data_IF_411524101983
#
_entry.id   IF_411524101983
#
_cell.length_a   1.000
_cell.length_b   1.000
_cell.length_c   1.000
_cell.angle_alpha   90.00
_cell.angle_beta   90.00
_cell.angle_gamma   90.00
#
_symmetry.space_group_name_H-M   'P 1'
#
loop_
_entity.id
_entity.type
_entity.pdbx_description
1 polymer ?
#
# COMPACT_ATOMS: atom_id res chain seq x y z
N UNK A 1 17.05 -1.49 -43.59
CA UNK A 1 18.23 -1.64 -43.29
C UNK A 1 18.02 -3.17 -42.74
N UNK A 2 18.28 -4.16 -42.55
CA UNK A 2 17.80 -5.44 -42.17
C UNK A 2 17.13 -5.56 -40.81
N UNK A 3 16.43 -6.43 -40.91
CA UNK A 3 15.51 -6.87 -39.61
C UNK A 3 16.31 -7.97 -38.86
N UNK A 4 16.62 -7.29 -37.50
CA UNK A 4 17.88 -7.85 -36.79
C UNK A 4 17.58 -9.04 -35.90
N UNK A 5 16.21 -9.94 -36.45
CA UNK A 5 15.68 -10.73 -35.98
C UNK A 5 15.43 -12.05 -36.48
N UNK A 6 16.00 -12.18 -37.94
CA UNK A 6 16.02 -13.06 -38.87
C UNK A 6 17.25 -14.11 -38.31
N UNK A 7 17.11 -15.61 -37.84
CA UNK A 7 17.99 -16.62 -37.92
C UNK A 7 17.44 -16.90 -40.00
N UNK A 8 19.19 -17.33 -39.84
CA UNK A 8 19.60 -17.84 -41.52
C UNK A 8 18.62 -18.75 -42.28
N UNK A 9 17.35 -19.39 -41.31
CA UNK A 9 16.58 -20.21 -42.00
C UNK A 9 15.57 -20.22 -41.25
N UNK A 10 14.70 -18.56 -41.41
CA UNK A 10 13.22 -18.52 -41.60
C UNK A 10 12.09 -18.88 -40.45
N UNK A 11 12.39 -19.15 -38.96
CA UNK A 11 11.95 -20.02 -38.19
C UNK A 11 12.34 -19.13 -37.02
N UNK A 12 11.45 -18.30 -36.30
CA UNK A 12 11.47 -18.23 -35.03
C UNK A 12 11.89 -18.90 -33.96
N UNK A 13 12.93 -18.68 -33.60
CA UNK A 13 13.55 -19.98 -32.16
C UNK A 13 12.68 -19.28 -31.19
N UNK A 14 11.64 -20.35 -30.82
CA UNK A 14 11.04 -19.76 -29.89
C UNK A 14 11.22 -19.95 -27.96
N UNK A 15 12.39 -20.42 -28.13
CA UNK A 15 13.20 -21.07 -27.15
C UNK A 15 13.75 -19.94 -26.26
N UNK A 16 13.68 -18.64 -26.36
CA UNK A 16 14.57 -17.68 -25.97
C UNK A 16 13.41 -16.82 -24.87
N UNK A 17 12.08 -16.70 -24.95
CA UNK A 17 10.92 -16.17 -24.27
C UNK A 17 11.22 -15.79 -23.05
N UNK A 18 12.04 -16.59 -21.82
CA UNK A 18 12.62 -16.11 -21.03
C UNK A 18 13.30 -14.74 -20.57
N UNK A 19 13.91 -14.21 -21.78
CA UNK A 19 14.14 -12.88 -21.66
C UNK A 19 13.69 -11.98 -22.27
N UNK A 20 14.13 -10.66 -21.46
CA UNK A 20 13.27 -9.79 -21.48
C UNK A 20 13.25 -9.26 -23.02
N UNK A 21 12.66 -9.23 -23.83
CA UNK A 21 12.64 -8.54 -25.26
C UNK A 21 12.22 -6.98 -25.07
N UNK A 22 13.11 -6.26 -25.14
CA UNK A 22 12.90 -4.60 -25.22
C UNK A 22 12.64 -4.35 -26.74
N UNK A 23 11.12 -3.87 -26.65
CA UNK A 23 10.78 -3.62 -28.08
C UNK A 23 11.62 -2.20 -28.41
N UNK A 24 12.24 -2.16 -29.72
CA UNK A 24 13.24 -1.13 -29.57
C UNK A 24 12.26 0.30 -30.65
N UNK A 25 11.36 -0.01 -30.72
CA UNK A 25 10.28 1.20 -32.06
C UNK A 25 9.39 1.82 -29.90
N UNK A 26 9.17 1.29 -28.98
CA UNK A 26 8.81 1.83 -28.29
C UNK A 26 9.65 2.62 -27.14
N UNK A 27 10.72 1.72 -27.12
CA UNK A 27 12.16 2.64 -26.34
C UNK A 27 12.50 4.38 -27.69
N UNK A 28 12.64 3.60 -28.68
CA UNK A 28 13.24 5.13 -29.51
C UNK A 28 11.71 6.10 -29.51
N UNK A 29 10.70 5.61 -29.19
CA UNK A 29 9.27 6.75 -28.87
C UNK A 29 9.63 7.55 -27.87
N UNK A 30 9.03 6.38 -26.98
CA UNK A 30 10.32 6.92 -25.41
C UNK A 30 11.09 7.83 -25.16
N UNK A 31 11.84 7.62 -26.07
CA UNK A 31 13.06 8.78 -25.74
C UNK A 31 13.06 9.88 -26.85
N UNK A 32 12.72 9.58 -27.91
CA UNK A 32 11.80 11.30 -28.47
C UNK A 32 11.06 12.19 -27.69
N UNK A 33 10.11 10.97 -27.43
CA UNK A 33 9.52 12.25 -25.85
C UNK A 33 10.24 12.74 -25.20
N UNK A 34 10.93 12.15 -24.38
CA UNK A 34 12.04 12.58 -22.94
C UNK A 34 12.55 13.70 -24.14
N UNK A 35 13.36 13.83 -24.79
CA UNK A 35 14.26 14.29 -25.71
C UNK A 35 13.18 15.86 -26.33
N UNK A 36 11.89 15.21 -26.58
CA UNK A 36 11.26 16.65 -27.00
C UNK A 36 10.94 17.81 -25.43
N UNK A 37 10.70 16.90 -24.64
CA UNK A 37 10.55 17.38 -22.81
C UNK A 37 11.47 18.02 -22.80
N UNK A 38 12.87 17.55 -22.65
CA UNK A 38 14.09 18.13 -22.33
C UNK A 38 13.97 19.56 -23.03
N UNK A 39 13.83 18.95 -24.05
CA UNK A 39 14.60 20.44 -25.23
C UNK A 39 13.42 21.64 -24.78
N UNK A 40 12.19 21.20 -24.75
CA UNK A 40 11.01 22.61 -23.92
C UNK A 40 11.65 23.10 -22.82
N UNK A 41 12.02 22.16 -21.63
CA UNK A 41 12.58 22.45 -20.22
C UNK A 41 13.83 23.62 -20.48
N UNK A 42 14.69 23.01 -21.85
CA UNK A 42 15.54 23.84 -22.24
C UNK A 42 15.15 24.77 -22.47
N UNK A 43 14.42 25.51 -23.74
CA UNK A 43 14.07 26.87 -24.35
C UNK A 43 13.54 27.97 -22.62
N UNK A 44 12.74 26.80 -21.97
CA UNK A 44 11.96 27.84 -20.62
C UNK A 44 12.79 27.68 -19.65
N UNK A 45 14.02 27.24 -19.47
CA UNK A 45 14.98 27.37 -18.50
C UNK A 45 16.29 28.54 -19.39
N UNK A 46 16.40 28.82 -20.48
CA UNK A 46 16.81 30.11 -21.08
C UNK A 46 15.96 31.22 -21.32
N UNK A 47 14.56 31.42 -21.12
CA UNK A 47 13.60 32.09 -21.24
C UNK A 47 14.14 33.07 -20.25
N UNK A 48 13.77 31.73 -18.83
CA UNK A 48 13.94 32.37 -17.29
C UNK A 48 15.14 33.15 -16.95
N UNK A 49 16.44 32.28 -17.96
CA UNK A 49 17.54 32.86 -17.56
C UNK A 49 18.28 34.46 -18.25
N UNK A 50 17.18 34.60 -19.49
CA UNK A 50 17.20 36.02 -20.42
C UNK A 50 16.51 36.91 -19.66
N UNK A 51 15.22 36.44 -18.46
CA UNK A 51 14.37 37.57 -18.11
C UNK A 51 14.65 37.43 -16.56
N UNK A 52 16.34 37.07 -16.41
CA UNK A 52 16.78 37.07 -14.76
C UNK A 52 16.32 36.30 -13.61
N UNK A 53 15.08 35.64 -13.76
CA UNK A 53 14.43 34.49 -13.10
C UNK A 53 15.54 32.96 -12.83
N UNK A 54 15.05 32.52 -11.48
CA UNK A 54 15.99 31.33 -11.45
C UNK A 54 14.65 30.31 -11.93
N UNK A 55 14.83 29.30 -13.21
CA UNK A 55 13.79 28.78 -13.24
C UNK A 55 13.42 27.13 -12.80
N UNK A 56 11.87 27.43 -12.46
CA UNK A 56 11.17 26.11 -11.62
C UNK A 56 10.41 25.29 -12.96
N UNK A 57 10.15 24.51 -12.36
CA UNK A 57 9.41 23.06 -13.01
C UNK A 57 7.74 23.87 -12.74
N UNK A 58 7.47 24.32 -13.92
CA UNK A 58 6.05 24.72 -13.98
C UNK A 58 5.02 23.69 -13.00
N UNK A 59 3.45 23.55 -12.11
CA UNK A 59 3.50 22.93 -11.05
C UNK A 59 2.29 22.62 -12.56
N UNK A 60 1.81 21.41 -11.91
CA UNK A 60 1.28 20.21 -13.24
C UNK A 60 0.24 20.42 -12.38
N UNK A 61 -0.64 21.11 -11.28
CA UNK A 61 -2.39 21.29 -10.87
C UNK A 61 -2.63 20.19 -10.29
N UNK A 62 -2.09 19.37 -9.94
CA UNK A 62 -2.38 18.33 -9.09
C UNK A 62 -2.19 18.51 -7.66
N UNK A 63 -1.47 19.43 -7.43
CA UNK A 63 -0.49 19.74 -6.29
C UNK A 63 -1.53 19.90 -4.99
N UNK A 64 -0.77 19.54 -3.75
CA UNK A 64 -1.50 19.22 -2.79
C UNK A 64 -0.84 20.99 -1.92
N UNK A 65 -1.74 21.95 -1.11
CA UNK A 65 -1.05 22.48 -0.56
C UNK A 65 -0.53 22.45 0.88
N UNK A 66 0.90 23.03 0.73
CA UNK A 66 1.11 23.00 1.98
C UNK A 66 0.64 22.54 3.36
N UNK A 67 1.23 21.56 4.03
CA UNK A 67 0.98 20.66 5.49
C UNK A 67 1.70 21.08 6.33
N UNK A 68 1.28 20.81 7.84
CA UNK A 68 2.27 20.61 8.68
C UNK A 68 2.62 19.48 8.58
N UNK A 69 3.71 19.30 9.14
CA UNK A 69 5.10 17.75 8.93
C UNK A 69 3.91 16.71 9.67
N UNK A 70 3.49 15.24 9.33
CA UNK A 70 2.94 14.37 10.30
C UNK A 70 4.25 13.28 11.07
N UNK A 71 4.97 13.50 10.13
CA UNK A 71 5.96 12.95 10.70
C UNK A 71 7.50 13.02 11.40
N UNK A 72 7.66 12.83 12.53
CA UNK A 72 8.66 13.65 13.34
C UNK A 72 9.87 13.22 12.51
N UNK A 73 10.86 14.05 12.17
CA UNK A 73 12.15 13.71 11.70
C UNK A 73 12.99 13.14 13.20
N UNK A 74 13.52 11.65 12.82
CA UNK A 74 14.43 11.46 14.02
C UNK A 74 15.68 11.40 13.59
N UNK A 75 16.51 12.28 14.77
CA UNK A 75 17.69 12.57 14.77
C UNK A 75 18.60 12.11 15.39
N UNK A 76 18.12 11.39 16.50
CA UNK A 76 18.60 10.26 17.26
C UNK A 76 19.74 9.50 16.85
N UNK A 77 18.96 8.77 15.68
CA UNK A 77 19.85 7.33 15.02
C UNK A 77 21.29 8.12 14.70
N UNK A 78 21.93 9.48 14.68
CA UNK A 78 23.20 9.96 13.44
C UNK A 78 23.67 9.94 14.97
N UNK A 79 23.37 10.66 16.59
CA UNK A 79 24.09 10.65 17.46
C UNK A 79 25.02 9.37 18.03
N UNK A 80 26.41 9.78 17.89
CA UNK A 80 27.63 9.24 18.58
C UNK A 80 28.04 7.85 17.11
N UNK A 81 27.36 7.91 16.26
CA UNK A 81 28.15 7.52 14.79
C UNK A 81 28.89 8.37 13.69
N UNK A 82 30.27 7.75 13.93
CA UNK A 82 31.24 8.08 13.08
C UNK A 82 31.08 7.36 11.58
N UNK A 83 30.80 8.10 10.57
CA UNK A 83 31.30 7.59 9.52
C UNK A 83 31.78 8.07 8.52
N UNK A 84 32.92 7.31 7.53
CA UNK A 84 33.90 7.66 6.43
C UNK A 84 33.19 8.19 5.42
N UNK A 85 33.76 9.55 5.46
CA UNK A 85 33.32 10.23 4.25
C UNK A 85 34.49 10.59 3.21
N UNK A 86 34.10 9.81 1.70
CA UNK A 86 35.09 9.93 0.76
C UNK A 86 35.35 11.15 0.49
N UNK A 87 36.78 11.77 0.38
CA UNK A 87 37.32 12.84 -0.01
C UNK A 87 36.95 13.41 -1.41
N UNK A 88 35.53 12.81 -1.70
CA UNK A 88 34.83 13.46 -2.92
C UNK A 88 33.06 13.77 -2.88
N UNK A 89 32.96 13.34 -1.73
CA UNK A 89 31.22 13.23 -1.32
C UNK A 89 30.81 14.66 -0.31
N UNK A 90 31.36 15.46 -1.20
CA UNK A 90 30.65 17.23 -0.72
C UNK A 90 28.89 16.62 -0.40
N UNK A 91 28.89 17.75 0.05
CA UNK A 91 27.49 18.26 0.32
C UNK A 91 26.81 18.12 -0.89
N UNK A 92 25.34 17.26 -0.70
CA UNK A 92 24.33 16.94 -2.49
C UNK A 92 24.64 15.98 -2.87
N UNK A 93 25.73 15.19 -3.26
CA UNK A 93 25.91 14.56 -4.27
C UNK A 93 25.08 12.88 -3.44
N UNK A 94 23.55 12.52 -3.93
CA UNK A 94 23.11 11.39 -4.10
C UNK A 94 23.49 10.44 -2.75
N UNK A 95 23.51 10.79 -1.96
CA UNK A 95 23.62 9.66 -0.52
C UNK A 95 25.01 9.33 -0.04
N UNK A 96 26.19 10.18 -0.85
CA UNK A 96 27.63 9.48 -0.62
C UNK A 96 28.25 10.24 0.11
N UNK A 97 27.47 11.09 0.79
CA UNK A 97 28.17 11.94 2.06
C UNK A 97 27.55 11.43 3.59
N UNK A 98 27.95 12.05 4.19
CA UNK A 98 27.64 11.67 5.91
C UNK A 98 26.71 12.48 6.01
N UNK A 99 25.46 12.35 7.28
CA UNK A 99 24.27 12.98 7.30
C UNK A 99 22.98 13.03 7.30
N UNK A 100 22.02 12.98 6.61
CA UNK A 100 20.48 13.68 6.76
C UNK A 100 20.55 13.47 4.84
N UNK A 101 19.50 12.13 4.64
CA UNK A 101 19.40 12.27 3.28
C UNK A 101 17.71 12.60 3.06
N UNK A 102 17.99 13.34 1.94
CA UNK A 102 16.63 13.71 1.60
C UNK A 102 15.74 12.72 -0.33
N UNK A 103 15.16 12.24 0.11
CA UNK A 103 14.69 10.65 -1.14
C UNK A 103 13.95 12.16 -1.83
N UNK A 104 13.31 13.14 -2.25
CA UNK A 104 12.90 13.53 -3.05
C UNK A 104 13.38 14.59 -3.88
N UNK A 105 14.65 15.55 -3.44
CA UNK A 105 16.18 15.74 -3.88
C UNK A 105 17.53 15.38 -4.39
N UNK A 106 17.37 14.21 -3.95
CA UNK A 106 18.35 13.07 -4.22
C UNK A 106 20.10 13.92 -2.92
N UNK A 107 19.91 14.95 -2.03
CA UNK A 107 20.37 15.97 -1.38
C UNK A 107 20.95 15.29 0.14
N UNK A 108 22.10 14.98 0.30
CA UNK A 108 22.32 14.70 1.15
C UNK A 108 23.11 16.43 2.53
N UNK A 109 22.35 16.70 3.78
CA UNK A 109 22.57 17.61 4.68
C UNK A 109 23.68 17.05 5.38
N UNK A 110 24.85 17.71 6.33
CA UNK A 110 25.46 17.29 7.57
C UNK A 110 24.83 17.73 8.83
N UNK A 111 23.53 19.15 8.64
CA UNK A 111 23.20 20.12 9.54
C UNK A 111 21.83 19.45 9.42
N UNK A 112 21.25 19.32 11.06
CA UNK A 112 19.56 19.19 11.04
C UNK A 112 18.84 20.24 10.49
N UNK A 113 19.56 21.26 10.97
CA UNK A 113 18.81 22.94 10.59
C UNK A 113 18.52 22.96 9.42
N UNK A 114 19.72 22.48 8.39
CA UNK A 114 19.84 22.79 6.91
C UNK A 114 18.99 21.38 6.06
N UNK A 115 18.99 20.29 7.13
CA UNK A 115 17.57 19.15 6.39
C UNK A 115 16.50 20.06 6.64
N UNK A 116 16.23 20.42 7.68
CA UNK A 116 14.93 21.13 8.25
C UNK A 116 14.55 22.10 7.47
N UNK A 117 15.57 23.30 7.15
CA UNK A 117 15.49 24.36 5.74
C UNK A 117 15.29 23.51 4.99
N UNK A 118 15.85 22.68 4.23
CA UNK A 118 15.86 22.38 3.16
C UNK A 118 14.09 21.62 2.50
N UNK A 119 14.02 20.97 3.86
CA UNK A 119 12.59 20.75 3.19
C UNK A 119 11.27 21.43 3.40
N UNK A 120 11.67 22.61 3.63
CA UNK A 120 10.32 24.24 3.60
C UNK A 120 11.17 24.89 2.47
N UNK A 121 12.56 24.71 1.65
CA UNK A 121 12.74 24.99 0.47
C UNK A 121 11.58 25.08 -0.99
N UNK A 122 11.03 26.11 -1.71
CA UNK A 122 10.40 25.29 -2.76
C UNK A 122 10.69 24.81 -3.40
N UNK A 123 12.18 24.32 -3.79
CA UNK A 123 12.65 23.00 -4.40
C UNK A 123 12.23 21.66 -3.96
N UNK A 124 12.24 21.91 -3.05
CA UNK A 124 11.81 20.22 -2.00
C UNK A 124 10.29 20.11 -2.39
N UNK A 125 9.39 21.16 -2.13
CA UNK A 125 8.13 21.20 -2.08
C UNK A 125 7.80 21.05 -3.71
N UNK A 126 8.18 21.81 -4.76
CA UNK A 126 8.13 21.38 -5.93
C UNK A 126 8.38 20.31 -6.68
N UNK A 127 9.76 19.52 -5.47
CA UNK A 127 10.03 18.12 -6.09
C UNK A 127 8.32 16.92 -5.46
N UNK A 128 7.95 17.64 -4.36
CA UNK A 128 7.03 16.81 -3.92
C UNK A 128 5.92 16.79 -4.02
N UNK A 129 5.72 17.66 -5.27
CA UNK A 129 4.13 18.27 -5.62
C UNK A 129 3.38 18.99 -4.45
N UNK A 130 4.15 19.62 -4.10
CA UNK A 130 3.06 20.64 -2.76
C UNK A 130 3.67 22.30 -2.74
N UNK A 131 2.42 23.09 -2.82
CA UNK A 131 2.57 24.36 -3.38
C UNK A 131 2.36 25.36 -1.98
N UNK A 132 3.40 26.23 -2.29
CA UNK A 132 4.10 27.44 -0.68
C UNK A 132 2.77 27.30 -0.08
N UNK A 133 1.51 27.80 -1.08
CA UNK A 133 0.33 27.86 -0.12
C UNK A 133 0.02 27.22 0.65
N UNK A 134 -0.39 28.01 2.46
CA UNK A 134 -1.14 27.21 3.23
C UNK A 134 -2.68 27.51 3.28
N UNK A 135 -3.38 26.43 3.63
CA UNK A 135 -5.25 26.53 3.79
C UNK A 135 -5.02 27.72 5.04
N UNK A 136 -6.02 28.43 4.79
CA UNK A 136 -7.02 29.74 5.67
C UNK A 136 -8.15 28.42 6.61
N UNK A 137 -7.77 28.72 7.94
CA UNK A 137 -8.06 27.71 9.12
C UNK A 137 -9.58 28.09 9.04
N UNK A 138 -10.49 27.53 9.47
CA UNK A 138 -12.05 27.70 9.52
C UNK A 138 -12.45 27.84 11.44
N UNK A 139 -13.46 28.05 11.69
CA UNK A 139 -13.87 27.77 12.78
C UNK A 139 -14.15 26.73 13.42
N UNK A 140 -14.24 26.13 11.70
CA UNK A 140 -14.78 24.48 12.49
C UNK A 140 -13.29 23.65 12.24
N UNK A 141 -12.23 24.20 11.65
CA UNK A 141 -11.02 23.02 11.78
C UNK A 141 -10.42 23.07 12.94
N UNK A 142 -10.45 24.42 13.37
CA UNK A 142 -10.15 24.69 15.00
C UNK A 142 -10.69 23.99 16.03
N UNK A 143 -12.23 23.82 15.94
CA UNK A 143 -13.03 22.84 17.12
C UNK A 143 -12.69 21.58 17.07
N UNK A 144 -12.71 21.34 15.50
CA UNK A 144 -12.12 19.79 15.39
C UNK A 144 -11.02 19.79 15.62
N UNK A 145 -9.44 20.24 15.72
CA UNK A 145 -8.20 20.74 16.51
C UNK A 145 -8.10 20.58 17.64
N UNK A 146 -8.88 21.10 18.50
CA UNK A 146 -9.23 20.84 20.27
C UNK A 146 -10.03 19.99 20.63
N UNK A 147 -10.95 19.54 19.87
CA UNK A 147 -11.43 18.17 20.53
C UNK A 147 -10.56 16.89 20.03
N UNK A 148 -9.60 16.89 18.75
CA UNK A 148 -8.79 15.95 18.59
C UNK A 148 -7.60 15.77 19.86
N UNK A 149 -7.10 17.22 20.05
CA UNK A 149 -6.27 17.10 21.30
C UNK A 149 -6.74 17.07 22.51
N UNK A 150 -7.62 17.00 22.83
CA UNK A 150 -8.67 17.03 24.04
C UNK A 150 -8.69 15.30 23.78
N UNK A 151 -9.21 14.76 23.19
CA UNK A 151 -9.56 13.29 22.81
C UNK A 151 -7.36 12.30 23.18
N UNK A 152 -6.53 13.05 22.86
CA UNK A 152 -5.64 12.60 22.83
C UNK A 152 -5.12 12.59 24.41
N UNK A 153 -5.65 13.76 24.77
CA UNK A 153 -5.22 14.40 26.52
C UNK A 153 -5.48 12.95 26.98
N UNK A 154 -7.05 13.27 27.25
CA UNK A 154 -7.99 11.62 27.76
C UNK A 154 -7.52 10.49 27.28
N UNK A 155 -6.53 10.00 26.32
CA UNK A 155 -6.18 8.79 25.86
C UNK A 155 -4.94 8.55 27.07
N UNK A 156 -4.13 9.68 26.92
CA UNK A 156 -2.90 9.28 27.76
C UNK A 156 -3.04 9.45 29.10
N UNK A 157 -4.02 9.84 29.71
CA UNK A 157 -4.61 9.92 30.90
C UNK A 157 -5.43 8.62 31.30
N UNK A 158 -6.22 7.85 31.15
CA UNK A 158 -6.96 6.38 30.55
C UNK A 158 -5.61 5.92 30.40
N UNK A 159 -4.91 5.54 29.10
CA UNK A 159 -3.45 4.72 29.53
C UNK A 159 -2.55 5.29 31.17
N UNK A 160 -2.34 6.37 31.20
CA UNK A 160 -1.38 6.07 32.55
C UNK A 160 -2.35 5.72 33.97
N UNK A 161 -3.92 5.51 33.99
CA UNK A 161 -4.49 5.80 34.88
C UNK A 161 -4.98 4.23 35.04
N UNK A 162 -4.63 3.17 34.17
CA UNK A 162 -5.22 1.76 33.81
C UNK A 162 -3.72 0.92 34.68
N UNK A 163 -4.11 0.92 35.77
CA UNK A 163 -3.40 -0.14 36.38
C UNK A 163 -3.22 -1.83 36.21
N UNK A 164 -1.96 -2.31 35.95
CA UNK A 164 -2.19 -3.80 35.27
C UNK A 164 -3.37 -4.74 35.24
N UNK A 165 -3.57 -4.50 36.24
CA UNK A 165 -5.45 -5.68 36.56
C UNK A 165 -6.70 -5.15 35.78
N UNK A 166 -6.72 -3.63 35.14
CA UNK A 166 -7.62 -3.03 34.93
C UNK A 166 -7.49 -3.06 33.66
N UNK A 167 -6.40 -3.72 32.92
CA UNK A 167 -5.67 -3.29 31.27
C UNK A 167 -6.03 -5.28 31.22
N UNK A 168 -5.84 -5.90 32.45
CA UNK A 168 -6.19 -7.41 31.97
C UNK A 168 -7.53 -7.75 31.96
N UNK A 169 -8.08 -6.95 32.63
CA UNK A 169 -9.70 -7.31 32.69
C UNK A 169 -10.63 -6.53 31.53
N UNK A 170 -10.52 -5.73 30.62
CA UNK A 170 -10.39 -4.70 29.71
C UNK A 170 -10.41 -6.17 28.44
N UNK A 171 -9.40 -6.68 27.96
CA UNK A 171 -8.24 -7.62 27.83
C UNK A 171 -9.93 -8.95 27.69
N UNK A 172 -9.86 -9.57 28.91
CA UNK A 172 -10.82 -10.70 29.07
C UNK A 172 -12.23 -10.37 28.84
N UNK A 173 -12.34 -9.11 28.96
CA UNK A 173 -14.19 -8.60 28.24
C UNK A 173 -14.32 -8.48 27.12
N UNK A 174 -13.14 -7.58 26.27
CA UNK A 174 -12.99 -8.13 24.93
C UNK A 174 -12.74 -9.33 24.32
N UNK A 175 -11.84 -10.44 24.78
CA UNK A 175 -11.93 -11.88 24.65
C UNK A 175 -13.07 -12.54 24.51
N UNK A 176 -14.00 -12.00 25.57
CA UNK A 176 -15.26 -12.91 26.01
C UNK A 176 -16.45 -11.92 24.95
N UNK A 177 -16.29 -10.96 24.17
CA UNK A 177 -17.54 -10.21 23.39
C UNK A 177 -16.68 -10.83 22.37
N UNK A 178 -15.25 -10.77 21.67
CA UNK A 178 -15.18 -11.51 20.60
C UNK A 178 -15.97 -12.96 20.26
N UNK A 179 -15.14 -13.87 21.64
CA UNK A 179 -15.92 -15.29 21.81
C UNK A 179 -17.50 -15.01 21.25
N UNK A 180 -17.89 -14.20 22.32
CA UNK A 180 -19.69 -14.67 22.14
C UNK A 180 -20.16 -14.09 20.46
N UNK A 181 -19.31 -12.83 19.87
CA UNK A 181 -19.73 -12.64 18.44
C UNK A 181 -19.30 -13.85 17.57
N UNK A 182 -18.35 -14.27 17.73
CA UNK A 182 -18.05 -16.40 17.35
C UNK A 182 -19.04 -17.18 17.54
N UNK A 183 -19.46 -17.09 18.67
CA UNK A 183 -20.66 -18.22 18.81
C UNK A 183 -22.07 -17.76 18.38
N UNK A 184 -22.01 -16.06 17.79
CA UNK A 184 -23.11 -15.76 17.26
C UNK A 184 -23.65 -16.12 15.86
N UNK A 185 -22.16 -15.53 14.88
CA UNK A 185 -21.81 -16.07 13.90
C UNK A 185 -21.57 -17.29 13.49
N UNK A 186 -21.61 -18.12 14.60
CA UNK A 186 -21.62 -19.79 14.67
C UNK A 186 -23.32 -20.21 14.35
N UNK A 187 -23.95 -19.72 15.00
CA UNK A 187 -24.97 -20.01 15.24
C UNK A 187 -26.39 -19.48 14.55
N UNK A 188 -25.83 -18.11 13.22
CA UNK A 188 -25.92 -17.65 12.49
C UNK A 188 -26.15 -18.50 11.09
N UNK A 189 -24.85 -19.28 11.26
CA UNK A 189 -24.26 -20.26 9.90
C UNK A 189 -24.97 -21.25 10.16
N UNK A 190 -24.92 -21.73 10.99
CA UNK A 190 -26.17 -23.16 11.81
C UNK A 190 -27.31 -22.87 11.43
N UNK A 191 -28.13 -22.20 11.71
CA UNK A 191 -29.63 -21.58 11.29
C UNK A 191 -29.60 -21.52 9.92
N UNK A 192 -28.62 -21.06 8.81
CA UNK A 192 -28.48 -20.59 7.73
C UNK A 192 -28.40 -21.99 7.15
N UNK A 193 -27.58 -23.12 7.50
CA UNK A 193 -27.80 -24.45 6.67
C UNK A 193 -29.40 -25.11 6.96
N UNK A 194 -29.60 -25.25 8.25
CA UNK A 194 -30.60 -25.66 8.51
C UNK A 194 -31.81 -25.03 7.45
N UNK A 195 -31.93 -23.97 7.28
CA UNK A 195 -33.33 -23.11 6.58
C UNK A 195 -32.76 -23.98 5.20
N UNK A 196 -31.63 -23.97 4.53
CA UNK A 196 -31.06 -24.41 3.05
C UNK A 196 -31.46 -26.59 2.88
N UNK A 197 -31.10 -26.58 4.23
CA UNK A 197 -31.49 -28.29 3.88
C UNK A 197 -33.16 -28.53 4.33
N UNK A 198 -33.99 -27.82 4.85
CA UNK A 198 -35.34 -27.67 4.83
C UNK A 198 -36.08 -27.36 3.45
N UNK A 199 -35.32 -26.50 2.99
CA UNK A 199 -35.48 -26.22 1.27
C UNK A 199 -35.54 -27.42 0.36
N UNK A 200 -34.08 -27.28 0.91
CA UNK A 200 -33.67 -29.11 -0.20
C UNK A 200 -34.82 -30.14 -0.24
N UNK A 201 -35.21 -30.37 1.65
CA UNK A 201 -36.18 -31.39 1.62
C UNK A 201 -37.66 -31.18 1.28
N UNK A 202 -37.92 -29.65 0.85
CA UNK A 202 -39.05 -29.51 0.44
C UNK A 202 -39.07 -29.78 -0.96
N UNK A 203 -37.94 -28.53 -1.86
CA UNK A 203 -37.56 -29.38 -3.01
C UNK A 203 -37.72 -30.86 -3.69
N UNK A 204 -36.73 -31.89 -2.60
CA UNK A 204 -36.99 -33.39 -3.57
C UNK A 204 -38.63 -33.39 -2.69
N UNK A 205 -39.66 -33.22 -2.16
CA UNK A 205 -41.07 -33.90 -1.95
C UNK A 205 -41.65 -33.14 -2.88
N UNK A 206 -41.30 -31.98 -3.02
CA UNK A 206 -42.33 -31.33 -4.74
C UNK A 206 -41.87 -32.03 -5.81
N UNK A 207 -40.63 -32.37 -6.08
CA UNK A 207 -40.00 -33.31 -7.12
C UNK A 207 -40.61 -35.06 -7.11
N UNK A 208 -40.51 -35.31 -5.94
CA UNK A 208 -41.82 -36.99 -5.37
C UNK A 208 -42.58 -37.06 -5.71
N UNK A 209 -43.51 -36.38 -6.00
CA UNK A 209 -44.80 -36.56 -6.37
C UNK A 209 -45.38 -36.93 -7.55
N UNK A 210 -44.44 -36.53 -8.93
CA UNK A 210 -44.37 -37.04 -10.01
C UNK A 210 -43.34 -37.48 -10.90
N UNK A 211 -42.60 -38.82 -10.40
CA UNK A 211 -42.38 -40.03 -11.01
C UNK A 211 -42.45 -41.41 -10.20
N UNK A 212 -43.20 -42.14 -9.93
CA UNK A 212 -43.31 -43.19 -10.01
C UNK A 212 -42.98 -44.41 -11.17
N UNK A 213 -41.41 -44.65 -10.90
CA UNK A 213 -41.10 -45.78 -11.59
C UNK A 213 -40.14 -46.79 -10.79
N UNK A 214 -40.86 -47.82 -10.88
CA UNK A 214 -40.29 -48.40 -9.61
C UNK A 214 -39.03 -49.04 -9.74
N UNK A 215 -38.23 -48.70 -8.67
CA UNK A 215 -36.67 -49.18 -8.41
C UNK A 215 -36.02 -48.79 -7.72
N UNK A 216 -36.46 -49.65 -6.08
CA UNK A 216 -35.42 -49.28 -5.22
C UNK A 216 -34.20 -49.31 -5.24
N UNK A 217 -33.93 -48.57 -4.84
CA UNK A 217 -31.81 -48.42 -4.07
C UNK A 217 -32.35 -47.34 -3.00
N UNK A 218 -31.79 -47.38 -1.96
CA UNK A 218 -31.43 -46.29 -1.11
C UNK A 218 -30.00 -46.33 -1.49
N UNK A 219 -29.61 -44.96 -1.58
CA UNK A 219 -28.48 -44.23 -0.84
C UNK A 219 -27.16 -44.69 -0.60
N UNK A 220 -27.82 -45.45 0.77
CA UNK A 220 -26.81 -45.95 1.89
C UNK A 220 -26.38 -47.87 1.41
N UNK A 221 -27.41 -48.50 0.49
CA UNK A 221 -26.56 -49.76 -0.57
C UNK A 221 -25.68 -49.45 -1.32
N UNK A 222 -25.57 -48.33 -2.26
CA UNK A 222 -24.57 -47.95 -3.23
C UNK A 222 -23.20 -47.27 -2.53
N UNK A 223 -23.33 -46.97 -1.60
CA UNK A 223 -22.28 -46.91 -0.27
C UNK A 223 -21.79 -47.33 0.05
N UNK A 224 -22.22 -48.80 0.44
CA UNK A 224 -22.17 -49.72 0.98
C UNK A 224 -21.32 -50.66 -0.29
N UNK A 225 -21.98 -50.57 -1.48
CA UNK A 225 -21.53 -51.72 -2.36
C UNK A 225 -19.82 -50.69 -3.29
N UNK A 226 -20.04 -49.14 -3.33
CA UNK A 226 -18.65 -48.73 -3.67
C UNK A 226 -17.75 -48.93 -2.39
N UNK A 227 -17.58 -49.45 -1.03
CA UNK A 227 -16.47 -50.06 0.03
C UNK A 227 -16.20 -48.74 0.46
N UNK A 228 -16.76 -47.55 0.93
CA UNK A 228 -16.54 -46.74 1.39
C UNK A 228 -17.03 -47.24 3.46
N UNK A 229 -17.94 -48.49 3.53
CA UNK A 229 -18.30 -48.63 4.61
C UNK A 229 -16.36 -49.45 5.54
N UNK A 230 -15.98 -48.35 6.09
CA UNK A 230 -14.27 -48.56 6.83
C UNK A 230 -13.59 -48.27 7.35
N UNK A 231 -13.26 -47.35 7.80
CA UNK A 231 -11.29 -47.18 8.75
C UNK A 231 -11.76 -46.92 9.87
N UNK A 232 -11.92 -47.79 10.43
CA UNK A 232 -11.60 -48.16 12.32
C UNK A 232 -11.58 -46.77 12.86
N UNK A 233 -13.13 -47.26 13.84
CA UNK A 233 -13.28 -47.23 14.63
C UNK A 233 -12.56 -47.92 15.91
N UNK A 234 -11.36 -47.47 16.36
CA UNK A 234 -10.20 -48.66 17.22
C UNK A 234 -10.85 -47.83 18.28
N UNK A 235 -10.92 -49.01 19.56
CA UNK A 235 -11.07 -48.41 21.24
C UNK A 235 -9.81 -47.62 21.52
N UNK A 236 -10.02 -46.71 22.68
CA UNK A 236 -10.31 -46.80 23.83
C UNK A 236 -10.23 -44.90 24.39
#
# INVERSE_FOLDING_TARGET
MADKNGSAYGAPASDTDFRKNYDLDEYAAKAKEREAQEKEERKARYEAKMAGKKYHKPLTGNETLTEARRNVVDFSDQVGKAQLVPAGAGVGKRGRGAGFYCEACDLTFKDNKQFIEHCNTPQHLANTNQTLEVKRATAEDVRARIDALWERQQNLKAEATIKLEERLSLREEEDAREADERRRKRRELAERKRKEAEEAEKVKKEYGDDVRIDGEHDEDDMMAAMGFGGFGSSKK
#
